data_IF_443725439496
#
_entry.id   IF_443725439496
#
_cell.length_a   1.000
_cell.length_b   1.000
_cell.length_c   1.000
_cell.angle_alpha   90.00
_cell.angle_beta   90.00
_cell.angle_gamma   90.00
#
_symmetry.space_group_name_H-M   'P 1'
#
loop_
_entity.id
_entity.type
_entity.pdbx_description
1 polymer ?
#
# COMPACT_ATOMS: atom_id res chain seq x y z
N UNK A 1 -24.32 -6.68 14.39
CA UNK A 1 -24.16 -7.67 13.37
C UNK A 1 -22.91 -7.75 13.70
N UNK A 2 -21.95 -8.75 14.06
CA UNK A 2 -21.08 -8.86 14.21
C UNK A 2 -19.63 -9.88 13.52
N UNK A 3 -19.74 -8.91 12.52
CA UNK A 3 -18.75 -9.06 11.40
C UNK A 3 -17.28 -8.88 12.25
N UNK A 4 -16.41 -9.97 11.90
CA UNK A 4 -15.15 -9.45 12.18
C UNK A 4 -14.07 -8.40 11.67
N UNK A 5 -13.52 -7.47 12.32
CA UNK A 5 -12.79 -6.68 11.24
C UNK A 5 -12.00 -7.17 10.44
N UNK A 6 -11.70 -8.53 10.58
CA UNK A 6 -10.34 -8.94 9.97
C UNK A 6 -10.96 -10.52 9.72
N UNK A 7 -10.72 -11.46 9.11
CA UNK A 7 -11.01 -12.84 8.58
C UNK A 7 -9.89 -13.88 9.29
N UNK A 8 -8.77 -13.48 9.69
CA UNK A 8 -7.92 -14.27 10.80
C UNK A 8 -7.58 -13.63 11.76
N UNK A 9 -8.78 -13.47 12.93
CA UNK A 9 -8.80 -13.05 14.12
C UNK A 9 -8.37 -14.56 14.92
N UNK A 10 -7.68 -15.67 13.97
CA UNK A 10 -7.34 -17.43 15.26
C UNK A 10 -6.24 -17.60 14.33
N UNK A 11 -5.57 -16.69 13.45
CA UNK A 11 -3.81 -16.80 13.33
C UNK A 11 -3.06 -15.86 14.40
N UNK A 12 -2.36 -16.49 14.69
CA UNK A 12 -0.92 -15.74 15.60
C UNK A 12 0.18 -15.33 13.78
N UNK A 13 0.23 -14.11 13.91
CA UNK A 13 0.74 -13.22 12.80
C UNK A 13 1.46 -12.53 13.29
N UNK A 14 2.62 -11.91 12.81
CA UNK A 14 3.84 -11.06 12.89
C UNK A 14 3.15 -9.47 12.38
N UNK A 15 2.07 -9.35 11.71
CA UNK A 15 1.47 -8.66 10.70
C UNK A 15 -0.09 -8.49 10.75
N UNK A 16 -0.52 -7.81 11.38
CA UNK A 16 -1.73 -7.66 11.44
C UNK A 16 -2.30 -5.75 11.11
N UNK A 17 -3.48 -5.92 10.10
CA UNK A 17 -3.97 -4.54 9.73
C UNK A 17 -5.87 -4.64 9.55
N UNK A 18 -6.14 -3.25 9.64
CA UNK A 18 -7.48 -3.49 8.82
C UNK A 18 -7.42 -1.86 8.44
N UNK A 19 -8.45 -1.30 8.12
CA UNK A 19 -8.59 -0.07 7.47
C UNK A 19 -10.36 0.65 7.78
N UNK A 20 -10.78 1.55 8.49
CA UNK A 20 -12.06 2.26 8.70
C UNK A 20 -11.85 3.36 7.60
N UNK A 21 -13.53 3.45 7.21
CA UNK A 21 -13.92 5.05 6.64
C UNK A 21 -13.60 6.44 7.08
N UNK A 22 -13.41 6.39 8.70
CA UNK A 22 -13.44 7.37 8.85
C UNK A 22 -12.33 7.53 10.13
N UNK A 23 -11.43 8.55 10.38
CA UNK A 23 -10.52 8.13 11.43
C UNK A 23 -10.51 8.47 12.64
N UNK A 24 -11.92 9.78 12.56
CA UNK A 24 -12.31 10.17 13.85
C UNK A 24 -12.77 8.83 14.68
N UNK A 25 -14.02 8.02 14.29
CA UNK A 25 -13.85 6.35 14.84
C UNK A 25 -12.54 6.01 16.33
N UNK A 26 -11.68 6.59 15.76
CA UNK A 26 -9.93 6.16 16.64
C UNK A 26 -9.59 6.92 17.56
N UNK A 27 -10.27 8.08 17.33
CA UNK A 27 -9.95 9.88 18.28
C UNK A 27 -9.87 9.03 19.93
N UNK A 28 -10.32 8.30 20.30
CA UNK A 28 -10.40 7.69 21.73
C UNK A 28 -9.85 6.28 21.71
N UNK A 29 -9.26 5.43 21.27
CA UNK A 29 -8.59 4.33 20.99
C UNK A 29 -7.47 4.44 21.61
N UNK A 30 -7.50 3.42 22.10
CA UNK A 30 -5.87 3.26 22.62
C UNK A 30 -5.57 1.22 22.63
N UNK A 31 -4.52 1.63 22.81
CA UNK A 31 -3.57 0.33 22.44
C UNK A 31 -3.14 -0.34 24.20
N UNK A 32 -4.14 -1.36 24.70
CA UNK A 32 -4.02 -2.07 25.70
C UNK A 32 -2.77 -3.22 25.74
N UNK A 33 -2.31 -3.21 26.67
CA UNK A 33 -1.28 -4.05 27.01
C UNK A 33 -1.26 -4.99 28.50
N UNK A 34 -1.88 -6.16 28.17
CA UNK A 34 -2.33 -7.43 29.31
C UNK A 34 -0.75 -8.01 29.51
N UNK A 35 -0.61 -8.08 31.03
CA UNK A 35 0.41 -9.15 31.60
C UNK A 35 -0.06 -10.38 31.71
N UNK A 36 0.78 -11.58 32.26
CA UNK A 36 0.35 -12.49 32.43
C UNK A 36 -0.26 -13.02 34.31
N UNK A 37 -0.16 -11.81 34.91
CA UNK A 37 -0.63 -11.62 36.03
C UNK A 37 -1.69 -10.20 36.29
N UNK A 38 -2.51 -9.74 35.33
CA UNK A 38 -3.58 -9.18 35.39
C UNK A 38 -4.07 -7.68 35.96
N UNK A 39 -2.98 -7.51 37.09
CA UNK A 39 -2.74 -6.21 37.91
C UNK A 39 -2.40 -4.75 37.59
N UNK A 40 -1.56 -4.95 36.00
CA UNK A 40 -1.11 -3.91 35.26
C UNK A 40 -1.38 -3.88 33.91
N UNK A 41 -2.60 -3.30 33.54
CA UNK A 41 -2.76 -3.40 32.24
C UNK A 41 -2.13 -1.65 31.87
N UNK A 42 -1.31 -1.55 30.84
CA UNK A 42 -0.84 -0.58 30.31
C UNK A 42 -1.90 -0.26 29.04
N UNK A 43 -2.30 1.03 29.28
CA UNK A 43 -3.03 1.95 28.49
C UNK A 43 -2.24 2.71 27.71
N UNK A 44 -2.13 2.96 26.09
CA UNK A 44 -1.76 3.87 25.48
C UNK A 44 -2.25 4.18 24.41
N UNK A 45 -2.24 5.61 24.59
CA UNK A 45 -2.65 6.78 23.55
C UNK A 45 -2.70 6.42 22.19
N UNK A 46 -2.83 5.79 20.97
CA UNK A 46 -2.44 6.18 19.77
C UNK A 46 -2.19 7.24 18.74
N UNK A 47 -2.78 8.30 19.75
CA UNK A 47 -3.05 9.60 18.91
C UNK A 47 -2.86 10.70 19.79
N UNK A 48 -1.99 10.33 20.76
CA UNK A 48 -1.16 11.53 21.96
C UNK A 48 -1.45 13.12 21.27
N UNK A 49 -1.22 13.43 20.22
CA UNK A 49 -1.59 14.45 19.51
C UNK A 49 -2.73 14.97 18.94
N UNK A 50 -3.56 14.04 18.76
CA UNK A 50 -4.82 14.54 18.56
C UNK A 50 -5.32 14.98 16.78
N UNK A 51 -3.76 14.25 16.33
CA UNK A 51 -3.95 14.19 14.50
C UNK A 51 -5.04 13.27 13.64
N UNK A 52 -5.65 12.87 14.29
CA UNK A 52 -6.40 11.79 13.64
C UNK A 52 -7.84 12.05 12.92
N UNK A 53 -8.14 13.11 13.88
CA UNK A 53 -9.95 13.94 13.70
C UNK A 53 -10.01 14.72 12.23
N UNK A 54 -8.88 15.06 11.48
CA UNK A 54 -9.16 15.63 10.36
C UNK A 54 -9.23 14.76 9.09
N UNK A 55 -9.06 12.98 9.28
CA UNK A 55 -8.34 12.19 7.90
C UNK A 55 -10.13 11.23 7.61
N UNK A 56 -10.07 11.10 6.61
CA UNK A 56 -11.35 10.37 6.23
C UNK A 56 -11.09 9.36 6.15
N UNK A 57 -10.31 8.69 6.09
CA UNK A 57 -9.86 7.46 6.03
C UNK A 57 -8.26 7.07 6.92
N UNK A 58 -8.65 5.80 7.72
CA UNK A 58 -7.64 5.01 8.32
C UNK A 58 -7.27 3.83 8.09
N UNK A 59 -6.08 3.15 7.85
CA UNK A 59 -5.38 1.96 7.80
C UNK A 59 -4.55 2.37 9.23
N UNK A 60 -4.95 0.83 9.99
CA UNK A 60 -4.04 0.70 10.82
C UNK A 60 -3.21 -0.28 10.90
N UNK A 61 -1.80 -0.44 10.95
CA UNK A 61 -0.79 -1.61 10.58
C UNK A 61 -0.58 -1.77 12.04
N UNK A 62 -0.21 -2.87 12.60
CA UNK A 62 0.30 -3.50 13.62
C UNK A 62 1.68 -4.51 13.46
N UNK A 63 2.57 -4.38 13.75
CA UNK A 63 4.29 -5.17 13.39
C UNK A 63 4.83 -5.44 14.24
N UNK A 64 4.89 -7.04 14.78
CA UNK A 64 6.06 -7.64 15.37
C UNK A 64 7.07 -7.73 14.78
N UNK A 65 8.61 -7.03 15.15
CA UNK A 65 9.33 -6.59 13.85
C UNK A 65 10.81 -7.26 14.78
N UNK A 66 11.76 -8.06 14.04
CA UNK A 66 13.24 -8.15 15.04
C UNK A 66 14.20 -6.66 15.21
N UNK A 67 13.75 -5.81 14.39
CA UNK A 67 14.87 -4.54 14.55
C UNK A 67 13.21 -3.23 14.27
N UNK A 68 13.51 -2.07 14.63
CA UNK A 68 13.63 -1.02 13.91
C UNK A 68 12.95 -0.87 12.64
N UNK A 69 12.04 -0.14 12.17
CA UNK A 69 11.95 0.40 10.79
C UNK A 69 12.58 1.71 10.65
N UNK A 70 13.37 1.97 9.86
CA UNK A 70 13.91 2.90 9.22
C UNK A 70 12.81 4.11 9.34
N UNK A 71 13.35 4.93 9.95
CA UNK A 71 12.44 6.53 9.81
C UNK A 71 11.90 6.74 8.26
N UNK A 72 12.82 7.00 7.64
CA UNK A 72 13.12 7.09 6.19
C UNK A 72 12.13 6.31 5.03
N UNK A 73 12.59 5.38 5.52
CA UNK A 73 11.35 4.17 4.73
C UNK A 73 10.48 3.90 5.36
N UNK A 74 9.93 4.45 6.56
CA UNK A 74 8.97 4.64 7.01
C UNK A 74 7.82 5.14 6.89
N UNK A 75 8.76 6.75 6.29
CA UNK A 75 7.71 8.10 5.04
C UNK A 75 7.48 7.63 3.94
N UNK A 76 8.51 6.59 2.82
CA UNK A 76 8.52 6.25 1.88
C UNK A 76 6.95 5.43 2.15
N UNK A 77 7.21 4.68 2.68
CA UNK A 77 6.15 3.42 3.13
C UNK A 77 4.79 3.76 2.96
N UNK A 78 4.37 4.59 4.56
CA UNK A 78 2.89 5.44 5.34
C UNK A 78 2.92 6.61 5.05
N UNK A 79 3.38 7.50 4.36
CA UNK A 79 3.84 8.64 3.65
C UNK A 79 4.27 9.34 5.20
N UNK A 80 3.88 11.24 4.84
CA UNK A 80 4.67 12.14 5.95
C UNK A 80 4.21 11.66 7.58
N UNK A 81 5.23 11.72 8.22
CA UNK A 81 5.13 11.49 9.58
C UNK A 81 4.43 12.90 10.44
N UNK A 82 2.98 12.25 11.12
CA UNK A 82 2.35 13.43 11.69
C UNK A 82 2.97 13.80 13.26
N UNK A 83 3.28 12.53 13.50
CA UNK A 83 4.30 12.71 14.69
C UNK A 83 3.86 11.49 15.14
N UNK A 84 4.39 10.61 16.51
CA UNK A 84 5.30 9.50 16.90
C UNK A 84 5.33 9.78 18.76
N UNK A 85 5.03 8.51 19.01
CA UNK A 85 5.58 8.25 20.62
C UNK A 85 6.09 6.87 20.18
N UNK A 86 6.73 6.59 21.59
CA UNK A 86 7.67 5.39 21.78
C UNK A 86 7.89 5.19 23.40
N UNK A 87 7.19 3.93 23.76
CA UNK A 87 7.45 3.17 24.90
C UNK A 87 8.10 2.43 25.08
N UNK A 88 9.01 2.01 26.18
CA UNK A 88 9.82 0.56 26.26
C UNK A 88 8.87 0.08 27.27
N UNK A 89 8.09 -1.56 27.10
CA UNK A 89 7.31 -2.46 27.64
C UNK A 89 8.14 -3.39 27.76
N UNK A 90 7.55 -4.59 29.17
CA UNK A 90 8.31 -4.88 29.65
C UNK A 90 7.30 -6.60 29.15
N UNK A 91 7.10 -7.55 27.51
CA UNK A 91 6.86 -8.40 27.83
C UNK A 91 7.11 -10.15 27.66
N UNK A 92 6.32 -11.25 27.88
CA UNK A 92 6.35 -12.63 28.00
C UNK A 92 5.22 -12.79 27.32
N UNK A 93 5.16 -14.52 27.75
CA UNK A 93 4.65 -15.56 26.19
C UNK A 93 3.34 -15.56 26.43
N UNK A 94 2.70 -14.90 27.84
CA UNK A 94 1.11 -14.58 28.06
C UNK A 94 0.91 -13.04 27.91
N UNK A 95 1.62 -12.06 26.99
CA UNK A 95 0.91 -10.95 27.02
C UNK A 95 0.30 -10.91 25.93
N UNK A 96 -0.65 -10.12 26.11
CA UNK A 96 -1.69 -9.77 25.30
C UNK A 96 -1.58 -8.19 24.59
N UNK A 97 -2.12 -7.89 23.23
CA UNK A 97 -2.31 -6.80 22.83
C UNK A 97 -3.46 -6.22 21.94
N UNK A 98 -4.36 -5.44 22.53
CA UNK A 98 -5.43 -5.04 21.65
C UNK A 98 -5.87 -3.58 21.64
N UNK A 99 -6.39 -3.20 20.56
CA UNK A 99 -7.67 -1.66 20.19
C UNK A 99 -8.67 -1.89 21.15
N UNK A 100 -8.65 -0.89 22.33
CA UNK A 100 -9.98 -0.45 22.69
C UNK A 100 -10.20 0.94 23.35
N UNK A 101 -11.42 1.72 23.30
CA UNK A 101 -12.49 1.47 22.37
C UNK A 101 -11.98 1.82 21.12
N UNK A 102 -13.22 1.18 20.57
CA UNK A 102 -13.38 2.15 18.87
C UNK A 102 -14.58 2.22 18.14
N UNK A 103 -14.91 3.55 18.34
CA UNK A 103 -16.75 3.99 18.38
C UNK A 103 -17.25 3.35 17.02
N UNK A 104 -18.22 2.43 17.54
CA UNK A 104 -18.86 1.61 16.52
C UNK A 104 -18.73 0.35 16.19
N UNK A 105 -17.59 -0.49 17.12
CA UNK A 105 -17.04 -1.59 17.34
C UNK A 105 -17.57 -1.76 18.92
N UNK A 106 -18.15 -2.98 19.58
CA UNK A 106 -18.29 -3.20 20.53
C UNK A 106 -17.62 -4.34 21.15
N UNK A 107 -16.48 -4.74 20.40
CA UNK A 107 -15.73 -5.69 20.46
C UNK A 107 -13.94 -5.12 20.59
N UNK A 108 -13.27 -5.87 21.07
CA UNK A 108 -11.55 -5.59 21.42
C UNK A 108 -11.16 -5.64 20.00
N UNK A 109 -9.93 -5.20 19.68
CA UNK A 109 -9.84 -5.96 18.10
C UNK A 109 -8.10 -6.57 18.66
N UNK A 110 -8.08 -7.96 19.27
CA UNK A 110 -7.42 -8.59 19.35
C UNK A 110 -5.71 -8.52 18.01
N UNK A 111 -4.64 -7.83 18.40
CA UNK A 111 -3.42 -8.15 17.46
C UNK A 111 -2.95 -9.59 17.00
N UNK A 112 -3.35 -10.24 17.87
CA UNK A 112 -3.00 -11.92 17.97
C UNK A 112 -0.81 -11.93 17.42
N UNK A 113 -0.24 -11.24 17.59
CA UNK A 113 0.88 -11.02 17.76
C UNK A 113 1.72 -12.59 18.39
N UNK A 114 2.43 -13.11 17.77
CA UNK A 114 3.16 -14.43 18.11
C UNK A 114 3.83 -14.37 18.96
N UNK A 115 4.03 -15.40 19.70
CA UNK A 115 4.34 -15.75 21.26
C UNK A 115 5.81 -14.64 21.75
N UNK A 116 5.74 -13.62 22.35
CA UNK A 116 6.96 -13.22 23.02
C UNK A 116 7.63 -13.76 24.18
N UNK A 117 8.66 -13.79 23.61
CA UNK A 117 9.89 -14.06 24.59
C UNK A 117 10.05 -12.99 26.12
N UNK A 118 10.23 -13.82 26.94
CA UNK A 118 9.82 -13.26 28.64
C UNK A 118 11.54 -11.64 27.70
N UNK A 119 11.02 -10.59 28.10
CA UNK A 119 12.12 -9.04 28.30
C UNK A 119 11.67 -7.83 28.02
N UNK A 120 12.22 -6.97 27.43
CA UNK A 120 11.83 -5.66 27.42
C UNK A 120 12.38 -5.71 25.59
N UNK A 121 10.98 -4.69 25.31
CA UNK A 121 10.80 -4.36 24.06
C UNK A 121 10.50 -2.77 23.88
N UNK A 122 10.42 -2.52 22.63
CA UNK A 122 10.41 -0.90 22.35
C UNK A 122 8.89 -1.13 21.78
N UNK A 123 7.87 -0.06 21.65
CA UNK A 123 6.99 -0.27 21.52
C UNK A 123 6.56 1.10 20.45
N UNK A 124 6.74 1.63 19.07
CA UNK A 124 6.48 2.76 18.59
C UNK A 124 5.08 2.52 18.11
N UNK A 125 4.08 3.78 18.14
CA UNK A 125 2.81 4.44 17.35
C UNK A 125 3.44 5.23 17.51
N UNK A 126 3.45 5.63 15.48
CA UNK A 126 3.51 6.92 14.63
C UNK A 126 2.13 6.61 13.70
N UNK A 127 1.92 7.90 13.39
CA UNK A 127 1.03 8.62 12.89
C UNK A 127 1.67 9.56 11.17
N UNK A 128 1.15 8.51 10.13
CA UNK A 128 1.62 8.85 8.79
C UNK A 128 -0.40 9.77 7.66
N UNK A 129 0.35 10.29 6.81
CA UNK A 129 -0.37 10.96 5.86
C UNK A 129 0.31 9.86 4.67
N UNK A 130 -0.39 9.31 4.07
CA UNK A 130 -0.31 9.23 2.36
C UNK A 130 -0.73 10.19 1.60
N UNK A 131 -0.32 11.18 0.97
CA UNK A 131 -0.85 12.19 -0.23
C UNK A 131 -0.66 11.34 -1.54
N UNK A 132 -1.69 11.59 -2.10
CA UNK A 132 -1.75 11.32 -3.62
C UNK A 132 -0.43 12.04 -4.47
N UNK A 133 0.31 11.32 -5.53
CA UNK A 133 1.12 12.53 -6.35
C UNK A 133 0.68 13.06 -6.82
N UNK A 134 -0.41 13.33 -7.42
CA UNK A 134 -0.93 13.95 -8.12
C UNK A 134 -0.97 15.56 -7.41
N UNK A 135 -1.03 15.42 -6.32
CA UNK A 135 -0.71 17.09 -5.27
C UNK A 135 0.48 17.46 -5.08
N UNK A 136 1.80 16.84 -5.41
CA UNK A 136 2.96 17.21 -5.73
C UNK A 136 3.12 18.54 -7.26
N UNK A 137 1.96 19.07 -7.85
CA UNK A 137 1.92 19.10 -8.77
C UNK A 137 1.04 20.65 -8.36
N UNK A 138 0.85 21.48 -9.40
CA UNK A 138 -0.42 22.81 -9.28
C UNK A 138 -1.96 22.12 -9.79
N UNK A 139 -3.14 22.26 -8.67
CA UNK A 139 -4.17 21.56 -8.91
C UNK A 139 -5.14 22.89 -8.97
N UNK A 140 -5.79 22.10 -9.24
CA UNK A 140 -7.19 22.94 -9.71
C UNK A 140 -8.30 22.74 -8.75
N UNK A 141 -9.13 23.73 -8.31
CA UNK A 141 -9.75 23.95 -6.79
C UNK A 141 -10.21 22.32 -7.04
N UNK A 142 -11.35 22.00 -7.99
CA UNK A 142 -11.58 20.63 -8.46
C UNK A 142 -10.63 19.22 -7.58
N UNK A 143 -9.71 19.61 -7.75
CA UNK A 143 -8.78 18.39 -7.93
C UNK A 143 -8.37 18.62 -5.96
N UNK A 144 -7.96 19.44 -5.57
CA UNK A 144 -7.88 20.07 -3.70
C UNK A 144 -8.51 19.38 -3.47
N UNK A 145 -10.10 19.20 -3.76
CA UNK A 145 -10.99 18.58 -2.86
C UNK A 145 -10.85 17.17 -3.05
N UNK A 146 -10.43 16.71 -4.44
CA UNK A 146 -10.31 14.95 -4.83
C UNK A 146 -8.71 14.69 -3.72
N UNK A 147 -8.01 14.92 -3.71
CA UNK A 147 -6.91 14.93 -3.72
C UNK A 147 -6.88 14.59 -1.78
N UNK A 148 -8.04 15.81 -1.18
CA UNK A 148 -8.30 15.60 0.44
C UNK A 148 -8.73 14.26 0.81
N UNK A 149 -9.88 14.04 -0.53
CA UNK A 149 -10.71 12.36 -0.25
C UNK A 149 -9.81 11.36 -0.60
N UNK A 150 -9.25 11.57 -1.11
CA UNK A 150 -8.04 10.51 -1.12
C UNK A 150 -7.20 10.74 -0.42
N UNK A 151 -6.28 10.89 0.54
CA UNK A 151 -5.71 10.94 1.37
C UNK A 151 -5.86 10.01 2.85
N UNK A 152 -4.88 9.13 3.45
CA UNK A 152 -5.00 8.00 3.86
C UNK A 152 -4.11 8.16 5.26
N UNK A 153 -4.90 8.54 6.25
CA UNK A 153 -4.00 8.37 7.38
C UNK A 153 -3.72 6.99 7.57
N UNK A 154 -2.12 6.78 8.56
CA UNK A 154 -1.99 5.47 9.03
C UNK A 154 -1.19 5.61 9.87
N UNK A 155 -1.82 4.67 11.09
CA UNK A 155 -1.54 4.48 12.30
C UNK A 155 -0.54 3.27 12.16
N UNK A 156 0.72 3.29 12.01
CA UNK A 156 1.71 2.31 11.98
C UNK A 156 2.02 1.82 13.68
N UNK A 157 2.04 0.59 14.06
CA UNK A 157 2.28 0.18 15.78
C UNK A 157 3.54 -0.88 15.34
N UNK A 158 4.81 -0.45 15.46
CA UNK A 158 5.64 -1.58 15.58
C UNK A 158 5.60 -1.83 16.76
N UNK A 159 6.17 -3.28 17.30
CA UNK A 159 6.63 -3.66 18.58
C UNK A 159 8.07 -4.33 18.38
N UNK A 160 9.46 -4.04 18.62
CA UNK A 160 10.49 -4.64 18.85
C UNK A 160 11.33 -5.43 19.85
N UNK A 161 12.52 -5.81 19.85
CA UNK A 161 13.44 -6.11 20.89
C UNK A 161 14.02 -4.97 21.50
N UNK A 162 14.17 -4.43 22.59
CA UNK A 162 14.46 -3.23 22.98
C UNK A 162 16.12 -2.85 22.69
N UNK A 163 17.14 -4.92 23.07
CA UNK A 163 18.49 -5.08 22.36
C UNK A 163 18.55 -4.36 20.86
N UNK A 164 17.34 -4.78 20.05
CA UNK A 164 17.89 -4.36 18.62
C UNK A 164 18.06 -2.74 18.04
N UNK A 165 17.43 -1.78 19.13
CA UNK A 165 17.70 -0.39 19.22
C UNK A 165 19.48 -0.24 19.20
N UNK A 166 19.87 -1.07 20.38
CA UNK A 166 21.57 -0.67 20.29
C UNK A 166 22.32 -1.78 19.67
N UNK A 167 21.90 -2.39 19.02
CA UNK A 167 22.72 -3.13 17.72
C UNK A 167 22.84 -2.67 16.10
N UNK A 168 21.80 -1.88 16.32
CA UNK A 168 22.09 -0.86 14.84
C UNK A 168 23.21 -0.15 14.53
N UNK A 169 24.43 -0.49 13.95
CA UNK A 169 24.73 0.47 12.57
C UNK A 169 23.74 1.10 11.61
N UNK A 170 23.87 2.72 11.50
CA UNK A 170 22.69 3.52 11.37
C UNK A 170 22.35 2.81 9.83
N UNK A 171 21.22 2.34 9.90
CA UNK A 171 20.54 1.42 8.95
C UNK A 171 20.25 2.96 7.74
N UNK A 172 20.92 2.12 6.19
CA UNK A 172 21.01 3.43 5.30
C UNK A 172 19.53 2.84 4.68
N UNK A 173 18.45 4.02 4.48
CA UNK A 173 17.30 4.02 3.95
C UNK A 173 17.55 3.01 2.78
N UNK A 174 16.60 2.16 2.15
CA UNK A 174 16.57 1.31 1.14
C UNK A 174 16.10 1.40 0.07
N UNK A 175 15.00 2.20 0.68
CA UNK A 175 13.61 2.50 -0.06
C UNK A 175 13.53 3.92 -0.43
N UNK A 176 13.13 4.27 -1.63
CA UNK A 176 12.90 5.77 -2.53
C UNK A 176 11.82 5.60 -2.86
N UNK A 177 11.15 7.18 -2.98
CA UNK A 177 9.97 7.47 -3.69
C UNK A 177 9.90 6.71 -5.29
N UNK A 178 10.90 6.08 -6.08
CA UNK A 178 10.86 5.44 -6.99
C UNK A 178 10.47 3.93 -6.54
N UNK A 179 10.93 3.46 -5.15
CA UNK A 179 10.08 2.24 -4.68
C UNK A 179 8.42 2.69 -4.40
N UNK A 180 8.00 3.30 -3.87
CA UNK A 180 6.30 3.86 -3.62
C UNK A 180 5.53 4.95 -4.19
N UNK A 181 5.05 4.61 -5.37
CA UNK A 181 3.49 5.33 -5.35
C UNK A 181 2.10 5.26 -4.99
N UNK A 182 1.99 6.12 -4.23
CA UNK A 182 0.97 6.61 -3.82
C UNK A 182 0.26 7.43 -4.54
N UNK A 183 -1.07 6.88 -5.55
CA UNK A 183 -1.56 7.98 -6.28
C UNK A 183 -2.94 7.99 -5.90
N UNK A 184 -3.93 8.50 -6.86
CA UNK A 184 -5.59 8.88 -6.71
C UNK A 184 -5.76 9.36 -8.44
N UNK A 185 -6.17 8.58 -9.25
CA UNK A 185 -6.53 9.02 -10.55
C UNK A 185 -8.09 8.24 -11.38
N UNK A 186 -8.74 8.60 -11.02
CA UNK A 186 -10.35 8.13 -11.67
C UNK A 186 -10.42 6.38 -11.25
N UNK A 187 -11.73 6.19 -12.40
CA UNK A 187 -12.52 5.02 -12.06
C UNK A 187 -12.13 3.79 -13.12
N UNK A 188 -10.23 3.78 -13.13
CA UNK A 188 -9.96 2.90 -14.65
C UNK A 188 -8.51 2.05 -13.93
N UNK A 189 -8.17 2.57 -12.82
CA UNK A 189 -6.89 1.90 -12.88
C UNK A 189 -5.82 2.65 -13.48
N UNK A 190 -4.88 1.72 -14.10
CA UNK A 190 -3.36 2.33 -14.98
C UNK A 190 -2.73 1.17 -15.52
N UNK A 191 -1.54 2.05 -16.55
CA UNK A 191 -0.69 1.10 -16.64
C UNK A 191 0.50 1.25 -16.63
N UNK A 192 1.86 0.01 -16.56
CA UNK A 192 3.08 0.65 -15.80
C UNK A 192 3.79 0.10 -17.45
N UNK A 193 4.17 1.13 -17.94
CA UNK A 193 5.04 1.24 -19.36
C UNK A 193 6.70 1.61 -19.41
N UNK A 194 6.89 1.20 -20.27
CA UNK A 194 8.36 1.38 -20.60
C UNK A 194 7.88 2.82 -22.07
N UNK A 195 7.24 3.98 -21.68
CA UNK A 195 7.08 4.83 -22.49
C UNK A 195 7.35 5.58 -23.53
N UNK A 196 8.77 5.73 -23.46
CA UNK A 196 9.47 5.94 -24.67
C UNK A 196 9.20 4.59 -25.73
N UNK A 197 9.36 3.66 -25.46
CA UNK A 197 9.73 2.61 -26.05
C UNK A 197 8.28 2.25 -27.06
N UNK A 198 7.34 2.31 -25.77
CA UNK A 198 5.64 2.17 -26.02
C UNK A 198 4.82 3.47 -27.02
N UNK A 199 5.46 4.27 -27.00
CA UNK A 199 5.02 5.53 -27.88
C UNK A 199 6.29 5.35 -29.16
N UNK A 200 7.18 4.64 -29.27
CA UNK A 200 7.43 4.67 -30.88
C UNK A 200 6.87 3.45 -31.55
N UNK A 201 6.65 2.36 -30.64
CA UNK A 201 6.08 1.07 -31.19
C UNK A 201 4.25 1.51 -31.50
N UNK A 202 3.71 2.03 -30.92
CA UNK A 202 2.45 2.74 -31.11
C UNK A 202 2.70 3.19 -32.45
N UNK A 203 2.89 4.02 -32.57
CA UNK A 203 3.39 5.13 -34.06
C UNK A 203 4.34 4.32 -34.97
N UNK A 204 4.68 3.24 -34.79
CA UNK A 204 4.90 2.16 -35.96
C UNK A 204 3.75 1.06 -36.42
N UNK A 205 2.78 0.70 -35.76
CA UNK A 205 1.62 0.06 -35.62
C UNK A 205 0.23 1.15 -36.26
N UNK A 206 0.15 1.94 -35.78
CA UNK A 206 -0.80 2.31 -35.79
C UNK A 206 -0.81 4.20 -36.73
N UNK A 207 -0.09 4.29 -37.36
CA UNK A 207 0.74 5.81 -37.22
C UNK A 207 0.78 7.01 -36.63
N UNK A 208 0.96 8.01 -36.58
CA UNK A 208 1.23 9.15 -35.87
C UNK A 208 0.05 9.84 -35.92
N UNK A 209 -0.86 10.45 -35.30
CA UNK A 209 -2.02 10.72 -35.03
C UNK A 209 -2.40 11.42 -33.45
N UNK A 210 -3.19 11.44 -33.25
CA UNK A 210 -4.27 11.57 -31.90
C UNK A 210 -5.07 10.14 -32.18
N UNK A 211 -4.61 9.53 -31.31
CA UNK A 211 -5.13 8.33 -31.10
C UNK A 211 -5.69 8.10 -29.51
N UNK A 212 -7.21 7.66 -29.59
CA UNK A 212 -7.18 7.00 -28.25
C UNK A 212 -7.44 5.47 -28.47
N UNK A 213 -6.13 5.43 -27.40
CA UNK A 213 -5.80 3.87 -27.35
C UNK A 213 -6.49 3.29 -26.74
N UNK A 214 -7.62 3.48 -25.51
CA UNK A 214 -8.78 2.95 -25.02
C UNK A 214 -9.76 2.08 -25.73
N UNK A 215 -9.72 2.92 -26.70
CA UNK A 215 -10.59 2.65 -28.10
C UNK A 215 -9.98 1.38 -28.45
N UNK A 216 -8.48 1.71 -29.17
CA UNK A 216 -7.99 0.78 -29.88
C UNK A 216 -7.63 -0.33 -29.39
N UNK A 217 -7.44 -0.85 -27.98
CA UNK A 217 -7.22 -1.43 -26.86
C UNK A 217 -8.35 -2.12 -26.97
N UNK A 218 -9.76 -2.05 -27.54
CA UNK A 218 -11.06 -2.87 -27.29
C UNK A 218 -11.18 -3.38 -28.84
N UNK A 219 -10.91 -2.75 -29.69
CA UNK A 219 -11.16 -3.03 -31.24
C UNK A 219 -10.16 -4.02 -32.54
N UNK A 220 -8.88 -4.02 -31.35
CA UNK A 220 -8.03 -4.91 -32.17
C UNK A 220 -6.39 -5.74 -31.63
N UNK A 221 -5.36 -6.32 -32.05
CA UNK A 221 -4.93 -6.51 -31.26
C UNK A 221 -3.66 -5.53 -30.65
N UNK A 222 -3.67 -4.38 -30.43
CA UNK A 222 -2.51 -3.37 -30.17
C UNK A 222 -2.35 -3.61 -29.03
N UNK A 223 -2.87 -3.78 -27.85
CA UNK A 223 -3.19 -4.26 -26.21
C UNK A 223 -2.24 -5.64 -26.13
N UNK A 224 -2.43 -6.83 -27.19
CA UNK A 224 -1.71 -8.31 -27.03
C UNK A 224 -0.70 -8.15 -27.55
N UNK A 225 -0.42 -7.15 -28.71
CA UNK A 225 0.78 -7.01 -29.01
C UNK A 225 1.94 -5.64 -27.86
N UNK A 226 1.23 -5.28 -27.92
CA UNK A 226 2.21 -4.13 -26.58
C UNK A 226 2.25 -5.08 -25.24
N UNK A 227 1.36 -5.94 -24.66
CA UNK A 227 1.86 -6.89 -23.64
C UNK A 227 2.98 -7.75 -24.05
N UNK A 228 2.78 -8.60 -25.12
CA UNK A 228 3.89 -9.71 -25.72
C UNK A 228 5.05 -9.04 -26.34
N UNK A 229 5.23 -8.01 -26.49
CA UNK A 229 6.81 -7.03 -26.41
C UNK A 229 6.89 -6.76 -25.04
N UNK A 230 6.61 -7.18 -24.15
CA UNK A 230 7.19 -6.47 -22.73
C UNK A 230 7.12 -4.86 -22.79
N UNK A 231 6.21 -3.91 -23.30
CA UNK A 231 5.93 -2.39 -23.59
C UNK A 231 5.71 -2.41 -22.01
N UNK A 232 4.29 -2.25 -21.86
CA UNK A 232 3.62 -2.47 -20.70
C UNK A 232 2.64 -3.44 -19.85
N UNK A 233 2.36 -3.34 -18.55
CA UNK A 233 1.62 -4.01 -17.80
C UNK A 233 0.29 -3.19 -17.22
N UNK A 234 -0.99 -3.56 -17.39
CA UNK A 234 -2.33 -2.84 -17.11
C UNK A 234 -3.09 -3.82 -15.83
N UNK A 235 -3.34 -2.71 -14.93
CA UNK A 235 -4.58 -2.93 -14.18
C UNK A 235 -5.26 -1.94 -14.55
N UNK A 236 -6.47 -2.71 -15.04
CA UNK A 236 -7.73 -2.28 -15.62
C UNK A 236 -9.06 -2.34 -14.34
N UNK A 237 -9.95 -1.55 -14.78
CA UNK A 237 -11.55 -1.69 -14.08
C UNK A 237 -11.24 -1.89 -12.30
N UNK A 238 -10.12 -1.48 -12.44
CA UNK A 238 -9.98 -1.01 -10.58
C UNK A 238 -10.56 0.08 -10.01
N UNK A 239 -11.79 -0.34 -9.51
CA UNK A 239 -12.28 0.32 -8.50
C UNK A 239 -11.95 0.50 -6.90
N UNK A 240 -10.87 1.12 -6.45
CA UNK A 240 -11.43 2.81 -6.16
C UNK A 240 -10.34 3.84 -6.32
N UNK A 241 -10.79 4.83 -6.21
CA UNK A 241 -10.19 6.57 -6.36
C UNK A 241 -8.59 6.83 -6.13
N UNK A 242 -8.06 5.35 -5.22
CA UNK A 242 -6.53 5.32 -4.69
C UNK A 242 -6.01 4.18 -4.57
N UNK A 243 -4.97 4.04 -4.82
CA UNK A 243 -4.18 2.78 -4.61
C UNK A 243 -2.46 3.27 -4.37
N UNK A 244 -1.53 2.04 -3.80
CA UNK A 244 -0.49 1.89 -3.76
C UNK A 244 -0.09 1.18 -4.29
N UNK A 245 1.18 1.55 -5.04
CA UNK A 245 2.38 0.67 -6.11
C UNK A 245 4.00 0.17 -4.91
N UNK A 246 4.24 -0.80 -5.03
CA UNK A 246 5.20 -1.19 -3.91
C UNK A 246 6.09 -1.61 -4.99
N UNK A 247 7.35 -1.70 -5.40
CA UNK A 247 8.47 -2.03 -6.29
C UNK A 247 9.82 -2.15 -5.03
N UNK A 248 9.63 -3.53 -4.32
CA UNK A 248 11.08 -3.48 -3.19
C UNK A 248 12.20 -3.60 -4.43
N UNK A 249 12.97 -2.39 -3.28
CA UNK A 249 14.55 -1.97 -4.12
C UNK A 249 15.51 -3.66 -3.72
N UNK A 250 14.95 -4.56 -2.95
CA UNK A 250 15.62 -5.65 -3.14
C UNK A 250 14.97 -7.18 -2.66
N UNK A 251 15.08 -8.02 -2.52
CA UNK A 251 14.69 -9.02 -1.72
C UNK A 251 14.52 -9.22 -0.64
N UNK A 252 15.65 -8.79 0.16
CA UNK A 252 15.42 -8.39 1.44
C UNK A 252 14.47 -7.69 1.86
N UNK A 253 14.54 -6.49 1.28
CA UNK A 253 13.82 -5.49 1.60
C UNK A 253 12.29 -5.87 1.47
N UNK A 254 11.85 -6.52 0.61
CA UNK A 254 10.54 -6.97 -0.07
C UNK A 254 10.16 -8.05 1.16
N UNK A 255 11.10 -8.96 1.92
CA UNK A 255 10.46 -9.55 3.44
C UNK A 255 9.73 -8.83 4.11
N UNK A 256 10.82 -7.50 4.22
CA UNK A 256 10.79 -6.25 5.07
C UNK A 256 9.01 -5.06 4.73
N UNK A 257 8.40 -5.64 3.59
CA UNK A 257 6.71 -5.18 3.17
C UNK A 257 5.75 -5.40 3.47
N UNK A 258 6.07 -5.45 5.19
CA UNK A 258 4.46 -6.08 5.45
C UNK A 258 3.37 -4.76 5.22
N UNK A 259 3.90 -4.16 4.42
CA UNK A 259 2.78 -2.74 4.14
C UNK A 259 1.54 -2.98 3.59
N UNK A 260 0.52 -2.63 3.57
CA UNK A 260 -0.64 -3.47 3.67
C UNK A 260 -0.91 -4.24 3.52
N UNK A 261 -0.08 -5.59 3.85
CA UNK A 261 -0.22 -6.85 3.46
C UNK A 261 -1.27 -7.42 4.52
N UNK A 262 -2.64 -7.19 4.23
CA UNK A 262 -3.60 -7.98 5.65
C UNK A 262 -3.78 -9.61 5.57
N UNK A 263 -2.63 -10.03 4.31
CA UNK A 263 -2.74 -11.97 4.41
C UNK A 263 -1.53 -12.08 3.25
N UNK A 264 -1.11 -13.20 4.17
CA UNK A 264 0.08 -13.93 2.91
C UNK A 264 -0.35 -14.30 1.44
N UNK A 265 -1.35 -14.10 1.18
CA UNK A 265 -2.20 -14.50 -0.27
C UNK A 265 -2.27 -13.39 -1.08
N UNK A 266 -2.04 -12.99 -1.93
CA UNK A 266 -2.43 -11.86 -2.90
C UNK A 266 -3.90 -12.46 -3.73
N UNK A 267 -4.90 -10.85 -3.33
CA UNK A 267 -6.31 -11.27 -4.08
C UNK A 267 -6.53 -11.91 -5.64
N UNK A 268 -5.18 -11.39 -6.59
CA UNK A 268 -5.09 -11.97 -7.82
C UNK A 268 -3.54 -11.40 -7.80
N UNK A 269 -3.30 -12.05 -8.88
CA UNK A 269 -1.98 -11.43 -9.71
C UNK A 269 -1.65 -11.82 -11.55
N UNK A 270 -1.71 -10.68 -11.70
CA UNK A 270 -1.09 -10.05 -12.92
C UNK A 270 0.30 -10.39 -13.10
N UNK A 271 0.67 -11.72 -14.61
CA UNK A 271 1.74 -11.96 -14.91
C UNK A 271 1.58 -11.08 -16.45
N UNK A 272 3.57 -10.42 -16.45
CA UNK A 272 3.45 -9.57 -17.81
C UNK A 272 4.56 -9.77 -17.92
N UNK A 273 5.31 -9.98 -19.14
CA UNK A 273 6.62 -9.76 -19.54
C UNK A 273 6.92 -8.52 -19.49
N UNK A 274 8.60 -8.22 -19.23
CA UNK A 274 9.32 -6.92 -19.16
C UNK A 274 10.52 -7.02 -19.63
N UNK A 275 11.17 -6.04 -20.38
CA UNK A 275 12.30 -6.09 -21.17
C UNK A 275 13.46 -6.39 -20.10
N UNK A 276 14.29 -7.26 -20.48
CA UNK A 276 15.32 -7.10 -19.36
C UNK A 276 16.08 -5.92 -18.58
N UNK A 277 16.18 -5.30 -19.85
CA UNK A 277 17.03 -3.84 -19.51
C UNK A 277 16.23 -2.73 -19.39
N UNK A 278 14.74 -3.26 -19.39
CA UNK A 278 13.85 -2.26 -18.48
C UNK A 278 14.22 -2.02 -17.34
N UNK A 279 14.79 -0.87 -16.15
CA UNK A 279 14.34 -1.40 -15.00
C UNK A 279 13.87 0.22 -14.06
N UNK A 280 12.65 0.74 -15.32
CA UNK A 280 12.19 2.02 -14.65
C UNK A 280 10.51 1.56 -15.54
N UNK A 281 9.06 1.78 -15.05
CA UNK A 281 8.33 1.96 -15.81
C UNK A 281 7.39 3.38 -15.26
N UNK A 282 6.81 3.98 -16.19
CA UNK A 282 6.31 5.04 -16.35
C UNK A 282 4.59 4.55 -15.83
N UNK A 283 4.23 4.93 -14.35
CA UNK A 283 3.10 4.70 -13.94
C UNK A 283 1.94 5.88 -14.74
N UNK A 284 0.66 5.15 -15.63
CA UNK A 284 0.18 5.85 -16.48
C UNK A 284 -1.46 5.69 -16.57
N UNK A 285 -2.36 6.60 -15.94
CA UNK A 285 -3.63 6.31 -15.27
C UNK A 285 -4.39 6.05 -16.97
N UNK A 286 -5.03 4.97 -16.64
CA UNK A 286 -5.81 4.82 -18.11
C UNK A 286 -6.92 5.46 -19.06
N UNK A 287 -7.33 6.63 -17.76
CA UNK A 287 -8.28 7.89 -19.09
C UNK A 287 -6.91 8.70 -19.86
N UNK A 288 -6.15 8.43 -19.20
CA UNK A 288 -5.05 9.22 -19.99
C UNK A 288 -4.73 8.95 -21.96
N UNK A 289 -4.88 7.74 -21.78
CA UNK A 289 -4.66 6.69 -22.73
C UNK A 289 -5.66 6.96 -24.33
N UNK A 290 -6.45 7.59 -23.70
CA UNK A 290 -8.07 8.42 -24.55
C UNK A 290 -7.47 9.57 -25.16
N UNK A 291 -6.22 10.67 -24.96
CA UNK A 291 -5.69 11.27 -25.79
C UNK A 291 -4.00 11.09 -25.59
N UNK A 292 -3.69 10.41 -26.45
CA UNK A 292 -2.02 9.50 -26.13
C UNK A 292 -1.37 11.12 -26.23
N UNK A 293 -1.43 11.80 -27.70
CA UNK A 293 -0.53 12.66 -27.44
C UNK A 293 -0.11 13.64 -26.60
N UNK A 294 -1.03 14.16 -26.08
CA UNK A 294 -0.68 15.04 -24.87
C UNK A 294 -0.29 13.83 -23.15
N UNK A 295 -0.94 12.51 -23.18
CA UNK A 295 -0.40 11.71 -22.27
C UNK A 295 1.01 12.00 -22.29
N UNK A 296 1.79 12.27 -24.10
CA UNK A 296 3.13 11.38 -24.18
C UNK A 296 3.80 12.84 -23.52
N UNK A 297 2.74 14.11 -23.41
CA UNK A 297 3.98 15.58 -23.30
C UNK A 297 3.96 15.60 -21.85
N UNK A 298 3.30 14.82 -20.72
CA UNK A 298 3.34 14.87 -19.36
C UNK A 298 4.20 13.81 -18.46
N UNK A 299 5.09 14.35 -17.37
CA UNK A 299 5.46 13.61 -16.67
C UNK A 299 4.66 13.24 -16.43
N UNK A 300 4.92 11.87 -15.97
CA UNK A 300 4.47 10.69 -15.02
C UNK A 300 5.34 10.32 -13.95
N UNK A 301 4.42 9.68 -13.00
CA UNK A 301 5.29 9.12 -12.27
C UNK A 301 6.37 7.83 -12.48
N UNK A 302 7.16 7.71 -11.93
CA UNK A 302 8.02 5.97 -12.56
C UNK A 302 8.10 5.43 -10.77
N UNK A 303 8.09 4.28 -10.93
CA UNK A 303 8.47 2.98 -10.46
C UNK A 303 9.59 2.40 -10.91
N UNK A 304 10.60 2.08 -9.88
CA UNK A 304 12.21 1.23 -10.26
C UNK A 304 11.36 -0.21 -10.20
N UNK A 305 11.67 -1.11 -10.84
CA UNK A 305 11.37 -2.60 -10.97
C UNK A 305 13.10 -3.19 -10.25
N UNK A 306 13.24 -3.27 -9.28
CA UNK A 306 14.38 -3.99 -8.93
C UNK A 306 14.11 -5.60 -9.68
N UNK A 307 15.72 -5.98 -9.65
CA UNK A 307 15.88 -7.51 -9.75
C UNK A 307 15.85 -7.76 -11.39
N UNK A 308 16.11 -9.20 -11.32
CA UNK A 308 16.68 -9.43 -12.90
C UNK A 308 15.35 -10.76 -13.71
N UNK A 309 15.98 -10.56 -14.63
CA UNK A 309 14.45 -11.30 -15.51
C UNK A 309 12.92 -10.64 -16.20
N UNK A 310 12.58 -11.57 -17.11
CA UNK A 310 12.19 -11.22 -18.55
C UNK A 310 10.25 -11.20 -17.83
N UNK A 311 9.91 -11.57 -16.36
CA UNK A 311 8.42 -11.09 -16.12
C UNK A 311 8.86 -10.46 -15.14
N UNK A 312 7.53 -9.66 -15.13
CA UNK A 312 7.37 -9.23 -13.89
C UNK A 312 5.84 -9.45 -13.42
N UNK A 313 5.50 -9.74 -12.40
CA UNK A 313 4.26 -10.31 -11.42
C UNK A 313 4.11 -8.74 -10.91
N UNK A 314 2.48 -8.63 -10.59
CA UNK A 314 2.29 -7.51 -9.96
C UNK A 314 0.80 -8.00 -9.48
N UNK A 315 1.33 -8.60 -7.86
CA UNK A 315 0.12 -9.25 -7.12
C UNK A 315 -0.88 -7.71 -6.01
N UNK A 316 -2.04 -8.19 -6.30
CA UNK A 316 -3.06 -7.01 -5.99
C UNK A 316 -3.35 -7.76 -4.21
N UNK A 317 -2.98 -6.79 -3.36
CA UNK A 317 -3.57 -6.64 -1.96
C UNK A 317 -4.69 -5.88 -1.64
N UNK A 318 -5.83 -6.42 -0.75
CA UNK A 318 -6.92 -5.08 -0.77
C UNK A 318 -7.24 -4.71 0.91
N UNK A 319 -6.93 -3.81 1.53
CA UNK A 319 -8.03 -3.64 2.28
C UNK A 319 -9.49 -3.00 2.37
N UNK A 320 -10.35 -4.13 3.15
CA UNK A 320 -11.26 -3.13 2.95
C UNK A 320 -11.61 -2.23 4.18
N UNK A 321 -12.09 -0.89 3.52
CA UNK A 321 -12.35 -0.38 4.77
C UNK A 321 -13.98 -0.35 5.48
N UNK A 322 -13.91 -0.78 6.53
CA UNK A 322 -15.37 -0.72 7.18
C UNK A 322 -16.01 0.48 7.57
N UNK A 323 -16.85 0.66 7.02
CA UNK A 323 -17.88 1.73 7.31
C UNK A 323 -18.74 1.22 9.21
N UNK A 324 -18.31 1.93 9.88
CA UNK A 324 -18.77 1.83 11.40
C UNK A 324 -20.08 2.81 11.41
N UNK A 325 -19.73 4.13 10.93
CA UNK A 325 -20.88 5.44 10.59
C UNK A 325 -21.74 5.26 9.60
N UNK A 326 -21.82 4.21 8.52
CA UNK A 326 -22.41 4.27 7.43
C UNK A 326 -21.72 5.30 6.04
N UNK A 327 -20.71 5.47 6.30
CA UNK A 327 -19.93 6.56 5.01
C UNK A 327 -19.73 5.01 3.82
N UNK A 328 -19.36 5.50 2.75
CA UNK A 328 -19.34 4.85 1.74
C UNK A 328 -18.23 4.51 1.91
N UNK A 329 -17.56 3.10 1.33
CA UNK A 329 -16.53 2.18 1.83
C UNK A 329 -15.57 2.51 0.38
N UNK A 330 -14.69 2.29 0.77
CA UNK A 330 -13.91 2.89 -0.87
C UNK A 330 -12.43 1.69 -0.25
N UNK A 331 -12.14 0.25 -0.93
CA UNK A 331 -10.94 -0.13 0.07
C UNK A 331 -9.61 0.60 -0.60
N UNK A 332 -8.68 -0.06 -0.21
CA UNK A 332 -7.20 0.54 -0.54
C UNK A 332 -6.41 -0.63 -1.23
N UNK A 333 -6.58 -0.25 -2.18
CA UNK A 333 -5.97 -1.62 -3.23
C UNK A 333 -4.01 -1.33 -2.98
N UNK A 334 -3.53 -2.24 -3.15
CA UNK A 334 -2.09 -1.60 -3.42
C UNK A 334 -1.49 -3.03 -3.82
N UNK A 335 -0.67 -2.71 -4.61
CA UNK A 335 0.08 -3.53 -6.13
C UNK A 335 1.18 -3.41 -5.55
N UNK A 336 1.96 -5.21 -5.21
CA UNK A 336 3.29 -5.54 -5.32
C UNK A 336 3.79 -5.63 -6.33
N UNK A 337 4.92 -5.43 -7.19
CA UNK A 337 5.90 -5.27 -8.08
C UNK A 337 6.93 -6.27 -7.77
N UNK A 338 7.05 -7.67 -8.67
CA UNK A 338 8.11 -8.74 -8.22
C UNK A 338 8.75 -8.69 -9.75
N UNK A 339 10.17 -8.80 -9.66
CA UNK A 339 10.46 -9.60 -11.06
C UNK A 339 11.26 -10.77 -11.12
N UNK A 340 11.03 -11.71 -11.97
CA UNK A 340 11.11 -13.07 -12.13
C UNK A 340 12.11 -13.49 -13.22
N UNK A 341 12.83 -14.03 -12.84
CA UNK A 341 14.02 -14.56 -14.01
C UNK A 341 13.42 -15.41 -14.87
N UNK A 342 12.58 -16.82 -14.53
CA UNK A 342 11.78 -17.21 -15.80
C UNK A 342 10.67 -16.61 -16.54
N UNK A 343 10.76 -16.55 -18.16
CA UNK A 343 10.15 -16.07 -19.08
C UNK A 343 8.43 -16.74 -18.89
N UNK A 344 7.65 -15.53 -18.79
CA UNK A 344 6.24 -16.21 -18.33
C UNK A 344 5.80 -17.24 -19.82
N UNK A 345 4.97 -18.41 -19.34
CA UNK A 345 4.40 -19.41 -20.51
C UNK A 345 3.75 -18.16 -20.87
N UNK A 346 2.33 -17.77 -19.99
CA UNK A 346 1.37 -16.77 -20.54
C UNK A 346 1.23 -15.74 -19.84
N UNK A 347 0.87 -14.54 -20.61
CA UNK A 347 0.36 -13.11 -19.44
C UNK A 347 -0.83 -13.06 -19.08
N UNK A 348 -1.36 -12.62 -17.98
CA UNK A 348 -2.38 -12.82 -17.24
C UNK A 348 -2.32 -11.17 -16.70
N UNK A 349 -3.26 -10.76 -17.83
CA UNK A 349 -3.71 -9.28 -17.01
C UNK A 349 -4.21 -9.08 -16.32
N UNK A 350 -4.33 -7.70 -15.37
CA UNK A 350 -5.07 -7.10 -14.66
C UNK A 350 -6.31 -6.56 -14.82
N UNK A 351 -7.68 -7.24 -15.80
CA UNK A 351 -8.39 -6.51 -16.19
C UNK A 351 -10.22 -6.70 -15.28
N UNK A 352 -11.11 -5.69 -15.37
CA UNK A 352 -11.96 -5.83 -14.45
C UNK A 352 -11.56 -6.65 -13.20
N UNK A 353 -11.24 -6.38 -12.52
CA UNK A 353 -10.92 -6.42 -11.17
C UNK A 353 -11.81 -5.69 -10.44
N UNK A 354 -13.04 -6.35 -9.84
CA UNK A 354 -14.13 -5.88 -8.84
C UNK A 354 -13.47 -6.50 -7.62
N UNK A 355 -13.14 -5.04 -6.88
CA UNK A 355 -13.01 -5.35 -5.48
C UNK A 355 -14.23 -5.18 -4.53
N UNK A 356 -15.06 -4.35 -4.85
CA UNK A 356 -16.33 -4.46 -4.03
C UNK A 356 -17.56 -4.60 -5.36
N UNK A 357 -18.34 -5.75 -4.69
CA UNK A 357 -19.68 -6.11 -5.58
C UNK A 357 -20.33 -5.08 -5.35
#
# INVERSE_FOLDING_TARGET
MDTPLHTNQHHQNSIFGFALADSAVLAETKLIISGPQDKNEIQLEIDPQRRLKDGRKVSVVAQHMNAPLDRQDAIIIYGEELGFVQYTVALGPDSTCLLAPIEGIDHPIVLNWADFVEGEYELRISLHIKTPRIAEGPLEPEQLAMVKYAQVVTVAICVFPAEAVQMNTTPKAVWTRENHVFDSYGSGGFILADLPRMAKRVEDLIGSGNHNLIEQFSEGDLSDTLLEEGLMAIAWGVTPWCYSIYSAPDENSRTEISVDKLGDEPQTTGIYRVHPECKQLSIVPVNELAYWPTCLEKEWPVIDVAGEGDTLRMDLYVQICESVNGLHENPLPSFVLTRCEEQPETIIPLINVVIID
#
